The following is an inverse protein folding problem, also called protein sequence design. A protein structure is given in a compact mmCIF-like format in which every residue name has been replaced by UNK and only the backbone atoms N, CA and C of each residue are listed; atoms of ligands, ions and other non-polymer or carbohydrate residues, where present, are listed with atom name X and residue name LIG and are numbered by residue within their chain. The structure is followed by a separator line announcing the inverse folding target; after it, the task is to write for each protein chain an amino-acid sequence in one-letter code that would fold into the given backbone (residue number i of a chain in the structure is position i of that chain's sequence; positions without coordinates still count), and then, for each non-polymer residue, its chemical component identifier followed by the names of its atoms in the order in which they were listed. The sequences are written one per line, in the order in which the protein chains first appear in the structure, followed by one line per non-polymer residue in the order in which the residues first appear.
data_IF_247366596164
#
_entry.id   IF_247366596164
#
_cell.length_a   1.000
_cell.length_b   1.000
_cell.length_c   1.000
_cell.angle_alpha   90.00
_cell.angle_beta   90.00
_cell.angle_gamma   90.00
#
_symmetry.space_group_name_H-M   'P 1'
#
loop_
_entity.id
_entity.type
_entity.pdbx_description
1 polymer ?
#
# COMPACT_ATOMS: atom_id res chain seq x y z
N UNK A 1 -89.88 20.93 2.50
CA UNK A 1 -90.33 20.20 1.94
C UNK A 1 -89.32 19.91 1.27
N UNK A 2 -88.84 18.38 0.91
CA UNK A 2 -88.71 17.12 1.41
C UNK A 2 -87.44 16.55 1.70
N UNK A 3 -86.74 15.99 2.91
CA UNK A 3 -86.17 14.51 3.20
C UNK A 3 -85.24 14.25 2.01
N UNK A 4 -84.12 14.05 2.53
CA UNK A 4 -83.96 12.42 2.97
C UNK A 4 -82.74 12.21 3.50
N UNK A 5 -82.78 11.08 4.89
CA UNK A 5 -82.01 10.58 5.69
C UNK A 5 -80.62 9.84 5.14
N UNK A 6 -79.87 9.76 5.57
CA UNK A 6 -79.12 8.10 6.38
C UNK A 6 -78.00 8.65 6.53
N UNK A 7 -77.19 7.71 7.77
CA UNK A 7 -76.46 7.66 8.25
C UNK A 7 -75.42 6.99 7.91
N UNK A 8 -74.13 7.18 8.32
CA UNK A 8 -73.14 5.50 8.35
C UNK A 8 -71.63 5.89 9.36
N UNK A 9 -71.64 4.54 10.15
CA UNK A 9 -70.66 4.44 11.32
C UNK A 9 -69.25 5.56 11.20
N UNK A 10 -68.75 6.06 11.84
CA UNK A 10 -67.16 5.46 11.83
C UNK A 10 -66.29 5.17 12.83
N UNK A 11 -65.91 4.35 12.01
CA UNK A 11 -64.97 2.91 13.26
C UNK A 11 -63.70 3.65 13.98
N UNK A 12 -63.11 3.90 14.96
CA UNK A 12 -61.74 4.15 15.10
C UNK A 12 -60.78 3.22 14.76
N UNK A 13 -59.89 3.36 14.11
CA UNK A 13 -58.93 2.97 13.97
C UNK A 13 -57.56 3.38 14.67
N UNK A 14 -56.95 3.19 15.70
CA UNK A 14 -55.67 3.78 16.02
C UNK A 14 -54.21 3.47 15.13
N UNK A 15 -53.59 4.50 14.92
CA UNK A 15 -52.49 4.83 14.15
C UNK A 15 -51.49 4.30 14.60
N UNK A 16 -50.20 3.06 15.05
CA UNK A 16 -49.29 3.25 15.47
C UNK A 16 -48.41 3.44 14.47
N UNK A 17 -47.21 4.15 14.50
CA UNK A 17 -46.40 4.88 13.96
C UNK A 17 -44.97 3.53 13.85
N UNK A 18 -45.12 2.98 12.71
CA UNK A 18 -44.08 1.93 12.15
C UNK A 18 -43.01 2.77 12.07
N UNK A 19 -42.02 2.28 12.71
CA UNK A 19 -40.25 2.53 12.92
C UNK A 19 -40.02 1.95 11.22
N UNK A 20 -39.95 2.74 10.30
CA UNK A 20 -39.58 2.60 9.05
C UNK A 20 -37.73 1.99 9.27
N UNK A 21 -37.53 1.06 9.08
CA UNK A 21 -36.39 0.03 8.57
C UNK A 21 -35.95 0.07 7.36
N UNK A 22 -35.00 1.59 7.76
CA UNK A 22 -33.91 1.57 6.25
C UNK A 22 -33.20 0.71 5.46
N UNK A 23 -34.03 -0.07 5.13
CA UNK A 23 -33.59 -1.43 3.93
C UNK A 23 -32.05 -1.03 3.09
N UNK A 24 -31.22 -1.98 3.85
CA UNK A 24 -30.34 -1.85 2.90
C UNK A 24 -30.73 -2.18 1.38
N UNK A 25 -29.93 -1.23 0.58
CA UNK A 25 -30.05 -2.21 -0.88
C UNK A 25 -30.08 -3.66 -1.03
N UNK A 26 -30.70 -3.79 -2.27
CA UNK A 26 -30.59 -5.23 -2.55
C UNK A 26 -29.00 -5.78 -3.66
N UNK A 27 -29.09 -6.91 -2.44
CA UNK A 27 -27.52 -7.65 -2.75
C UNK A 27 -27.94 -9.51 -2.77
N UNK A 28 -29.23 -10.08 -2.73
CA UNK A 28 -29.35 -11.47 -2.38
C UNK A 28 -29.14 -12.23 -3.84
N UNK A 29 -29.73 -12.03 -5.14
CA UNK A 29 -29.83 -13.37 -6.13
C UNK A 29 -28.19 -13.63 -6.49
N UNK A 30 -27.32 -12.80 -6.44
CA UNK A 30 -26.05 -13.46 -7.42
C UNK A 30 -25.12 -14.62 -6.04
N UNK A 31 -25.19 -13.84 -4.74
CA UNK A 31 -24.88 -14.95 -3.83
C UNK A 31 -25.25 -16.13 -3.50
N UNK A 32 -26.67 -16.51 -3.73
CA UNK A 32 -27.00 -17.69 -3.59
C UNK A 32 -27.19 -18.48 -4.70
N UNK A 33 -26.59 -18.12 -5.76
CA UNK A 33 -26.65 -18.95 -7.24
C UNK A 33 -24.85 -19.07 -6.66
N UNK A 34 -24.28 -18.16 -6.64
CA UNK A 34 -23.03 -18.69 -6.31
C UNK A 34 -22.58 -19.67 -5.48
N UNK A 35 -23.34 -19.24 -4.00
CA UNK A 35 -23.52 -20.73 -2.90
C UNK A 35 -23.95 -22.13 -3.69
N UNK A 36 -24.43 -22.50 -4.45
CA UNK A 36 -25.34 -23.35 -5.16
C UNK A 36 -24.41 -24.05 -5.78
N UNK A 37 -23.34 -23.01 -6.66
CA UNK A 37 -22.35 -23.70 -7.80
C UNK A 37 -21.25 -24.23 -6.79
N UNK A 38 -21.18 -23.39 -5.90
CA UNK A 38 -19.88 -23.87 -4.82
C UNK A 38 -20.08 -25.03 -4.28
N UNK A 39 -21.27 -25.30 -3.78
CA UNK A 39 -21.96 -26.66 -2.95
C UNK A 39 -21.73 -27.44 -4.43
N UNK A 40 -21.72 -27.21 -5.29
CA UNK A 40 -22.11 -28.60 -6.35
C UNK A 40 -20.42 -29.33 -6.78
N UNK A 41 -19.94 -27.74 -6.92
CA UNK A 41 -18.48 -28.57 -7.35
C UNK A 41 -17.67 -28.79 -5.99
N UNK A 42 -17.84 -28.83 -4.92
CA UNK A 42 -17.11 -29.06 -3.41
C UNK A 42 -17.78 -30.58 -3.16
N UNK A 43 -18.89 -31.32 -4.36
CA UNK A 43 -19.70 -32.28 -4.06
C UNK A 43 -18.68 -33.08 -5.34
N UNK A 44 -18.35 -32.41 -6.58
CA UNK A 44 -17.70 -33.07 -8.01
C UNK A 44 -16.58 -33.01 -7.24
N UNK A 45 -16.14 -32.41 -6.37
CA UNK A 45 -14.05 -32.31 -5.90
C UNK A 45 -14.31 -33.82 -5.38
N UNK A 46 -15.19 -34.96 -4.79
CA UNK A 46 -15.04 -36.08 -4.75
C UNK A 46 -15.55 -37.10 -5.79
N UNK A 47 -15.65 -36.72 -6.67
CA UNK A 47 -15.86 -37.67 -8.04
C UNK A 47 -15.07 -38.47 -8.20
N UNK A 48 -15.65 -39.83 -8.77
CA UNK A 48 -14.78 -41.34 -9.16
C UNK A 48 -13.49 -41.07 -10.07
N UNK A 49 -14.13 -40.41 -10.93
CA UNK A 49 -12.69 -40.32 -11.70
C UNK A 49 -11.94 -38.96 -11.37
N UNK A 50 -10.90 -39.30 -11.92
CA UNK A 50 -9.63 -37.78 -11.82
C UNK A 50 -9.77 -36.60 -12.67
N UNK A 51 -10.70 -36.81 -13.88
CA UNK A 51 -10.82 -35.79 -15.25
C UNK A 51 -11.88 -35.07 -14.22
N UNK A 52 -13.07 -35.37 -13.85
CA UNK A 52 -14.64 -34.63 -13.13
C UNK A 52 -13.68 -33.61 -11.98
N UNK A 53 -12.59 -34.68 -10.97
CA UNK A 53 -12.12 -33.67 -9.56
C UNK A 53 -11.30 -32.69 -10.17
N UNK A 54 -10.53 -32.86 -10.95
CA UNK A 54 -9.53 -31.57 -11.84
C UNK A 54 -10.58 -30.50 -12.73
N UNK A 55 -11.35 -31.08 -13.38
CA UNK A 55 -12.07 -29.95 -13.76
C UNK A 55 -12.68 -29.31 -12.24
N UNK A 56 -14.00 -30.13 -11.79
CA UNK A 56 -14.16 -29.21 -10.02
C UNK A 56 -12.60 -28.42 -9.46
N UNK A 57 -12.02 -28.61 -9.26
CA UNK A 57 -10.49 -27.89 -8.79
C UNK A 57 -10.20 -26.50 -9.79
N UNK A 58 -10.36 -26.71 -10.79
CA UNK A 58 -9.82 -25.34 -11.91
C UNK A 58 -11.17 -24.60 -11.95
N UNK A 59 -12.44 -25.49 -12.02
CA UNK A 59 -13.92 -24.26 -12.22
C UNK A 59 -14.25 -23.64 -10.74
N UNK A 60 -13.88 -24.30 -9.66
CA UNK A 60 -13.52 -23.69 -8.26
C UNK A 60 -12.62 -22.62 -8.25
N UNK A 61 -11.42 -22.57 -8.68
CA UNK A 61 -10.52 -21.67 -8.85
C UNK A 61 -11.06 -20.18 -9.63
N UNK A 62 -11.61 -20.50 -11.00
CA UNK A 62 -12.23 -19.69 -12.12
C UNK A 62 -13.29 -18.90 -11.31
N UNK A 63 -14.25 -19.01 -10.25
CA UNK A 63 -14.85 -18.32 -9.98
C UNK A 63 -14.37 -17.18 -9.34
N UNK A 64 -12.86 -17.25 -8.98
CA UNK A 64 -12.21 -16.16 -8.05
C UNK A 64 -12.20 -15.89 -6.79
N UNK A 65 -11.95 -15.11 -6.42
CA UNK A 65 -11.49 -14.92 -5.06
C UNK A 65 -12.56 -15.01 -3.75
N UNK A 66 -13.77 -14.29 -4.30
CA UNK A 66 -15.72 -13.90 -3.63
C UNK A 66 -16.09 -15.45 -3.22
N UNK A 67 -15.57 -16.99 -3.71
CA UNK A 67 -15.79 -17.74 -3.22
C UNK A 67 -15.03 -18.31 -1.75
N UNK A 68 -14.27 -17.85 -1.49
CA UNK A 68 -13.69 -17.65 -0.31
C UNK A 68 -13.70 -17.83 1.38
N UNK A 69 -14.64 -17.54 1.52
CA UNK A 69 -15.75 -17.25 2.80
C UNK A 69 -17.01 -18.21 2.53
N UNK A 70 -16.95 -18.98 1.02
CA UNK A 70 -18.12 -20.47 0.81
C UNK A 70 -17.64 -21.45 1.35
N UNK A 71 -16.30 -21.71 1.08
CA UNK A 71 -15.15 -22.58 0.91
C UNK A 71 -15.39 -23.33 2.36
N UNK A 72 -15.49 -24.42 3.13
CA UNK A 72 -15.37 -24.89 4.11
C UNK A 72 -13.68 -25.44 4.52
N UNK A 73 -13.28 -24.89 5.81
CA UNK A 73 -12.26 -25.51 6.81
C UNK A 73 -11.67 -26.52 6.05
N UNK A 74 -10.40 -26.66 5.59
CA UNK A 74 -10.08 -28.32 4.99
C UNK A 74 -10.15 -29.03 6.38
N UNK A 75 -10.21 -28.70 7.71
CA UNK A 75 -10.24 -29.15 8.49
C UNK A 75 -10.94 -30.23 9.31
N UNK A 76 -12.66 -29.77 8.41
CA UNK A 76 -13.77 -30.20 8.95
C UNK A 76 -14.13 -31.28 7.53
N UNK A 77 -13.13 -31.03 6.59
CA UNK A 77 -13.38 -32.33 6.01
C UNK A 77 -12.61 -33.30 5.68
N UNK A 78 -13.83 -34.74 6.17
CA UNK A 78 -13.73 -36.02 6.11
C UNK A 78 -12.66 -36.26 5.16
N UNK A 79 -12.86 -36.49 3.78
CA UNK A 79 -11.96 -37.03 2.84
C UNK A 79 -10.58 -36.44 2.71
N UNK A 80 -9.91 -37.17 2.46
CA UNK A 80 -8.23 -37.00 1.95
C UNK A 80 -8.12 -35.87 0.91
N UNK A 81 -8.65 -36.73 0.16
CA UNK A 81 -8.42 -36.36 -1.73
C UNK A 81 -8.85 -34.64 -1.63
N UNK A 82 -10.20 -34.66 -1.10
CA UNK A 82 -11.11 -32.98 -1.12
C UNK A 82 -10.42 -31.89 -0.27
N UNK A 83 -10.13 -32.31 0.78
CA UNK A 83 -9.44 -31.72 1.77
C UNK A 83 -8.44 -31.30 1.19
N UNK A 84 -7.34 -32.02 0.75
CA UNK A 84 -5.82 -31.36 -0.54
C UNK A 84 -6.35 -30.34 -1.49
N UNK A 85 -7.79 -30.96 -2.23
CA UNK A 85 -8.03 -29.96 -3.21
C UNK A 85 -8.50 -28.95 -2.62
N UNK A 86 -9.56 -28.84 -1.97
CA UNK A 86 -10.13 -27.03 -0.97
C UNK A 86 -8.82 -26.53 -0.53
N UNK A 87 -7.69 -27.15 0.42
CA UNK A 87 -6.11 -26.57 0.32
C UNK A 87 -5.75 -25.93 -0.97
N UNK A 88 -5.46 -26.13 -1.81
CA UNK A 88 -4.90 -26.19 -3.10
C UNK A 88 -6.07 -24.90 -3.62
N UNK A 89 -6.90 -25.13 -3.80
CA UNK A 89 -7.90 -23.89 -4.61
C UNK A 89 -8.68 -22.60 -3.51
N UNK A 90 -8.30 -23.17 -2.04
CA UNK A 90 -7.56 -21.72 -1.28
C UNK A 90 -6.68 -20.88 -1.09
N UNK A 91 -5.62 -21.81 -1.63
CA UNK A 91 -4.00 -21.13 -1.34
C UNK A 91 -3.94 -20.24 -3.00
N UNK A 92 -4.46 -20.42 -3.80
CA UNK A 92 -4.49 -20.38 -5.36
C UNK A 92 -5.31 -19.06 -5.54
N UNK A 93 -6.58 -19.11 -4.31
CA UNK A 93 -7.59 -17.37 -4.30
C UNK A 93 -7.02 -16.51 -3.45
N UNK A 94 -6.66 -17.40 -2.84
CA UNK A 94 -5.75 -16.34 -1.76
C UNK A 94 -4.80 -15.33 -2.40
N UNK A 95 -3.78 -16.00 -3.14
CA UNK A 95 -2.53 -15.50 -3.92
C UNK A 95 -3.57 -14.83 -4.88
N UNK A 96 -4.44 -14.85 -5.58
CA UNK A 96 -5.18 -14.02 -6.44
C UNK A 96 -5.72 -12.70 -5.92
N UNK A 97 -6.61 -13.21 -4.65
CA UNK A 97 -7.20 -11.59 -3.76
C UNK A 97 -6.07 -10.96 -3.60
N UNK A 98 -4.76 -11.53 -3.23
CA UNK A 98 -4.17 -10.55 -2.80
C UNK A 98 -3.32 -9.63 -3.83
N UNK A 99 -3.26 -10.15 -4.95
CA UNK A 99 -2.84 -9.85 -6.26
C UNK A 99 -3.96 -8.87 -6.92
N UNK A 100 -5.04 -9.12 -6.78
CA UNK A 100 -6.30 -7.64 -6.87
C UNK A 100 -6.35 -6.60 -6.08
N UNK A 101 -5.90 -7.17 -4.91
CA UNK A 101 -5.59 -6.11 -3.82
C UNK A 101 -4.73 -4.83 -4.06
N UNK A 102 -3.56 -5.61 -4.90
CA UNK A 102 -2.48 -4.57 -5.84
C UNK A 102 -3.13 -3.41 -6.62
N UNK A 103 -4.15 -3.73 -7.75
CA UNK A 103 -4.50 -3.14 -8.58
C UNK A 103 -5.08 -1.55 -8.10
N UNK A 104 -5.02 -0.57 -9.39
CA UNK A 104 -5.48 0.57 -8.41
C UNK A 104 -6.87 0.47 -7.58
N UNK A 105 -7.21 1.26 -7.14
CA UNK A 105 -8.74 2.11 -6.11
C UNK A 105 -9.52 2.92 -7.55
N UNK A 106 -10.29 2.19 -7.25
CA UNK A 106 -11.91 3.17 -8.18
C UNK A 106 -13.01 3.77 -7.07
N UNK A 107 -13.33 4.56 -7.47
CA UNK A 107 -13.94 6.02 -6.80
C UNK A 107 -15.16 6.10 -7.68
N UNK A 108 -16.37 5.49 -6.65
CA UNK A 108 -17.43 6.10 -8.05
C UNK A 108 -18.52 7.00 -6.48
N UNK A 109 -18.58 8.16 -7.04
CA UNK A 109 -19.21 9.07 -6.55
C UNK A 109 -20.15 10.21 -7.39
N UNK A 110 -21.00 10.35 -7.39
CA UNK A 110 -22.36 11.22 -7.64
C UNK A 110 -22.56 12.40 -7.05
N UNK A 111 -22.87 13.50 -6.97
CA UNK A 111 -23.59 14.32 -6.34
C UNK A 111 -22.83 15.79 -6.06
N UNK A 112 -23.74 16.35 -4.74
CA UNK A 112 -22.85 17.90 -3.78
C UNK A 112 -22.37 17.00 -2.54
N UNK A 113 -21.46 17.09 -2.57
CA UNK A 113 -20.84 16.85 -0.96
C UNK A 113 -19.84 17.85 -0.22
N UNK A 114 -19.96 17.61 1.32
CA UNK A 114 -18.89 18.44 1.99
C UNK A 114 -17.61 17.37 1.56
N UNK A 115 -16.10 18.31 1.33
CA UNK A 115 -15.18 17.83 1.50
C UNK A 115 -14.57 17.03 2.09
N UNK A 116 -15.64 16.84 3.52
CA UNK A 116 -14.86 15.98 4.39
C UNK A 116 -15.56 14.60 4.05
N UNK A 117 -16.88 14.84 3.48
CA UNK A 117 -18.06 13.52 3.12
C UNK A 117 -16.64 12.87 1.92
N UNK A 118 -16.81 13.71 1.12
CA UNK A 118 -15.94 13.39 -0.06
C UNK A 118 -14.67 12.31 0.00
N UNK A 119 -13.63 12.97 1.07
CA UNK A 119 -12.62 12.97 1.51
C UNK A 119 -12.83 10.90 2.47
N UNK A 120 -13.78 11.01 3.15
CA UNK A 120 -14.30 10.09 4.10
C UNK A 120 -15.07 9.06 3.15
N UNK A 121 -15.82 9.23 1.96
CA UNK A 121 -16.21 8.17 1.40
C UNK A 121 -15.11 7.51 0.75
N UNK A 122 -14.01 8.45 -0.54
CA UNK A 122 -12.78 8.08 -0.78
C UNK A 122 -11.81 6.92 -0.14
N UNK A 123 -11.67 7.71 1.63
CA UNK A 123 -10.95 6.28 2.26
C UNK A 123 -12.20 5.23 2.19
N UNK A 124 -13.26 5.15 1.92
CA UNK A 124 -14.15 3.41 2.60
C UNK A 124 -14.48 3.25 1.26
N UNK A 125 -13.89 3.63 0.01
CA UNK A 125 -14.17 3.18 -1.30
C UNK A 125 -13.18 2.56 -1.56
N UNK A 126 -11.79 2.68 -1.06
CA UNK A 126 -10.78 2.47 -1.69
C UNK A 126 -9.58 1.83 -0.76
N UNK A 127 -9.87 1.95 0.70
CA UNK A 127 -9.04 1.30 1.88
C UNK A 127 -8.15 1.96 2.02
N UNK A 128 -7.59 3.52 1.65
CA UNK A 128 -6.96 4.17 1.49
C UNK A 128 -7.20 5.51 2.35
N UNK A 129 -6.07 5.44 3.62
CA UNK A 129 -6.02 5.99 5.32
C UNK A 129 -5.91 7.85 4.39
N UNK A 130 -6.56 8.89 4.30
CA UNK A 130 -6.47 10.14 4.18
C UNK A 130 -6.61 11.08 5.55
N UNK A 131 -5.57 11.87 5.99
CA UNK A 131 -5.63 12.84 6.97
C UNK A 131 -5.93 13.98 6.47
N UNK A 132 -7.10 14.38 6.77
CA UNK A 132 -7.48 15.70 6.64
C UNK A 132 -7.72 16.38 7.84
N UNK A 133 -7.76 16.15 9.26
CA UNK A 133 -7.58 16.53 10.08
C UNK A 133 -6.57 17.61 10.62
N UNK A 134 -5.74 18.19 9.99
CA UNK A 134 -5.26 19.61 9.81
C UNK A 134 -5.78 20.74 9.38
N UNK A 135 -6.86 20.42 8.14
CA UNK A 135 -7.26 21.04 7.20
C UNK A 135 -8.49 21.89 8.04
N UNK A 136 -8.43 23.33 8.02
CA UNK A 136 -9.88 24.64 8.75
C UNK A 136 -11.01 23.93 8.41
N UNK A 137 -11.91 23.75 9.56
CA UNK A 137 -13.58 23.35 9.79
C UNK A 137 -13.84 24.10 8.18
N UNK A 138 -13.69 25.15 8.34
CA UNK A 138 -14.52 25.84 7.05
C UNK A 138 -14.44 25.33 5.70
N UNK A 139 -13.12 24.76 5.50
CA UNK A 139 -12.36 24.27 3.98
C UNK A 139 -13.14 22.68 3.97
N UNK A 140 -13.11 22.27 5.28
CA UNK A 140 -14.07 20.64 5.42
C UNK A 140 -15.49 20.73 4.87
N UNK A 141 -16.30 22.16 5.12
CA UNK A 141 -17.51 21.80 5.03
C UNK A 141 -17.86 22.76 3.29
N UNK A 142 -16.67 23.19 2.79
CA UNK A 142 -16.98 23.72 1.51
C UNK A 142 -17.50 22.39 1.02
N UNK A 143 -18.72 23.09 -0.30
CA UNK A 143 -19.40 22.07 -1.40
C UNK A 143 -18.30 21.76 -2.32
N UNK A 144 -18.76 20.70 -2.89
CA UNK A 144 -18.13 20.27 -4.29
C UNK A 144 -18.82 18.80 -5.00
N UNK A 145 -19.26 19.66 -6.19
CA UNK A 145 -20.25 18.94 -7.43
C UNK A 145 -18.90 17.48 -7.96
N UNK A 146 -19.39 16.09 -7.55
CA UNK A 146 -18.81 15.50 -7.99
C UNK A 146 -19.21 14.34 -9.00
N UNK A 147 -18.62 13.95 -9.78
CA UNK A 147 -19.00 12.92 -11.16
C UNK A 147 -17.72 12.11 -11.42
N UNK A 148 -17.70 11.51 -10.35
CA UNK A 148 -16.66 9.79 -10.36
C UNK A 148 -17.60 8.47 -10.98
N UNK A 149 -17.43 8.14 -12.50
CA UNK A 149 -17.62 7.05 -12.31
C UNK A 149 -16.42 5.80 -12.61
N UNK A 150 -16.21 5.27 -11.63
CA UNK A 150 -14.91 4.21 -11.65
C UNK A 150 -13.59 4.46 -11.83
N UNK A 151 -13.89 6.07 -11.22
CA UNK A 151 -12.58 6.53 -11.99
C UNK A 151 -10.95 6.35 -11.08
N UNK A 152 -9.93 6.24 -11.50
CA UNK A 152 -8.93 5.99 -10.60
C UNK A 152 -8.42 6.70 -9.20
N UNK A 153 -8.30 5.85 -8.43
CA UNK A 153 -8.12 6.99 -7.00
C UNK A 153 -7.31 7.92 -6.99
N UNK A 154 -5.82 7.89 -7.92
CA UNK A 154 -5.11 9.45 -7.95
C UNK A 154 -5.88 10.35 -8.76
N UNK A 155 -5.70 10.34 -10.38
CA UNK A 155 -6.50 11.23 -10.49
C UNK A 155 -7.92 11.65 -10.21
N UNK A 156 -8.71 10.94 -9.35
CA UNK A 156 -9.61 11.60 -8.75
C UNK A 156 -9.60 12.32 -7.53
N UNK A 157 -8.61 11.99 -7.44
CA UNK A 157 -7.45 12.48 -5.50
C UNK A 157 -6.85 14.41 -5.72
N UNK A 158 -6.57 13.87 -7.41
CA UNK A 158 -5.64 14.74 -7.69
C UNK A 158 -6.65 15.97 -8.37
N UNK A 159 -7.31 15.86 -8.81
CA UNK A 159 -9.12 16.44 -9.24
C UNK A 159 -9.72 17.43 -8.25
N UNK A 160 -9.63 16.71 -7.10
CA UNK A 160 -10.47 17.33 -6.02
C UNK A 160 -9.59 17.87 -5.15
N UNK A 161 -8.54 17.79 -4.88
CA UNK A 161 -7.67 18.48 -4.00
C UNK A 161 -6.89 19.86 -4.90
N UNK A 162 -6.68 19.86 -5.88
CA UNK A 162 -6.75 21.11 -6.77
C UNK A 162 -8.04 21.85 -6.88
N UNK A 163 -9.05 21.73 -7.41
CA UNK A 163 -10.35 22.66 -7.20
C UNK A 163 -10.09 22.88 -5.63
N UNK A 164 -10.08 22.65 -4.89
CA UNK A 164 -9.92 22.52 -2.83
C UNK A 164 -8.99 23.52 -2.59
N UNK A 165 -7.71 23.63 -3.38
CA UNK A 165 -6.80 24.44 -3.17
C UNK A 165 -6.18 23.70 -1.71
N UNK A 166 -5.84 22.78 -2.14
CA UNK A 166 -4.92 21.47 -1.49
C UNK A 166 -4.03 20.88 -2.00
N UNK A 167 -2.90 20.80 -1.20
CA UNK A 167 -1.33 19.95 -1.55
C UNK A 167 -1.39 19.23 -0.52
N UNK A 168 -0.60 18.01 -0.59
CA UNK A 168 -0.39 16.70 0.17
C UNK A 168 1.19 17.27 1.13
N UNK A 169 1.17 17.06 2.23
CA UNK A 169 1.84 17.16 3.00
C UNK A 169 3.00 16.49 3.35
N UNK A 170 4.01 15.95 4.38
CA UNK A 170 4.48 15.69 4.47
C UNK A 170 4.59 14.66 5.34
N UNK A 171 4.29 13.60 5.33
CA UNK A 171 3.58 12.22 6.02
C UNK A 171 5.13 11.70 6.95
N UNK A 172 4.83 12.02 7.76
CA UNK A 172 6.09 12.10 9.11
C UNK A 172 5.50 10.45 9.80
N UNK A 173 4.35 9.63 9.72
CA UNK A 173 4.23 8.55 10.47
C UNK A 173 2.61 7.74 9.86
N UNK A 174 3.11 6.47 10.17
CA UNK A 174 1.87 5.45 10.07
C UNK A 174 0.82 4.91 8.61
N UNK A 175 1.41 5.51 7.75
CA UNK A 175 0.77 5.11 6.52
C UNK A 175 -0.80 5.94 6.26
N UNK A 176 -0.88 7.20 6.13
CA UNK A 176 -1.81 7.78 5.94
C UNK A 176 -1.58 8.89 4.95
N UNK A 177 -2.27 9.43 3.96
CA UNK A 177 -1.99 10.37 3.13
C UNK A 177 -2.41 11.40 3.72
N UNK A 178 -1.34 12.78 4.16
CA UNK A 178 -1.81 13.79 4.96
C UNK A 178 -2.19 14.89 3.60
N UNK A 179 -3.50 15.97 3.86
CA UNK A 179 -3.67 16.96 3.26
C UNK A 179 -3.48 18.02 4.25
N UNK A 180 -2.92 18.81 3.53
CA UNK A 180 -2.90 20.63 4.16
C UNK A 180 -3.32 21.84 2.80
N UNK A 181 -3.42 22.84 3.31
CA UNK A 181 -3.93 23.73 2.42
C UNK A 181 -2.59 23.93 1.45
N UNK A 182 -2.87 24.37 0.45
CA UNK A 182 -1.71 24.83 -0.47
C UNK A 182 -1.17 26.11 -0.10
N UNK A 183 0.18 26.15 -0.19
CA UNK A 183 0.81 27.62 0.24
C UNK A 183 0.41 28.80 -0.79
N UNK A 184 -0.16 29.90 -0.78
CA UNK A 184 0.25 30.96 -1.37
C UNK A 184 1.92 30.80 -2.55
N UNK A 185 1.37 30.62 -3.96
CA UNK A 185 2.36 31.23 -4.73
C UNK A 185 2.81 29.75 -5.12
N UNK A 186 3.09 28.26 -4.45
CA UNK A 186 3.54 27.30 -4.89
C UNK A 186 2.77 27.13 -6.09
N UNK A 187 3.34 26.81 -7.13
CA UNK A 187 2.86 25.90 -8.31
C UNK A 187 2.54 24.72 -8.40
N UNK A 188 1.12 24.39 -8.74
CA UNK A 188 0.83 23.12 -8.60
C UNK A 188 2.04 22.04 -9.58
N UNK A 189 1.85 20.23 -8.85
CA UNK A 189 3.05 20.12 -10.15
C UNK A 189 2.76 19.68 -11.42
N UNK A 190 3.43 20.30 -12.18
CA UNK A 190 2.79 20.72 -13.06
C UNK A 190 3.02 19.80 -14.03
N UNK A 191 3.98 18.31 -14.00
CA UNK A 191 4.07 17.48 -13.96
C UNK A 191 4.13 15.78 -14.05
N UNK A 192 2.68 15.63 -13.74
CA UNK A 192 2.05 14.24 -13.31
C UNK A 192 1.69 13.13 -14.04
N UNK A 193 1.86 12.18 -14.06
CA UNK A 193 1.40 11.30 -15.06
C UNK A 193 0.82 9.97 -14.03
N UNK A 194 0.23 8.59 -14.59
CA UNK A 194 -0.17 7.60 -13.32
C UNK A 194 0.14 6.53 -14.47
N UNK A 195 0.44 5.67 -13.39
CA UNK A 195 0.98 3.91 -13.64
C UNK A 195 0.41 3.51 -12.51
N UNK A 196 -1.50 2.44 -13.16
CA UNK A 196 -1.84 1.79 -12.10
C UNK A 196 -1.94 2.52 -10.85
N UNK A 197 -1.89 1.83 -9.74
CA UNK A 197 -1.83 2.42 -7.89
C UNK A 197 -0.84 2.79 -7.86
N UNK A 198 0.18 4.26 -8.53
CA UNK A 198 0.91 4.85 -8.87
C UNK A 198 0.53 6.63 -9.27
N UNK A 199 1.00 7.26 -8.59
CA UNK A 199 1.40 8.76 -8.87
C UNK A 199 2.96 9.06 -9.12
N UNK A 200 2.81 9.20 -10.43
CA UNK A 200 4.85 9.95 -10.52
C UNK A 200 4.61 11.38 -10.92
N UNK A 201 5.55 11.81 -10.59
CA UNK A 201 5.73 13.22 -10.37
C UNK A 201 6.96 13.78 -11.01
N UNK A 202 7.34 14.52 -12.05
CA UNK A 202 9.05 15.31 -12.52
C UNK A 202 8.64 16.35 -11.19
N UNK A 203 9.48 16.46 -10.29
CA UNK A 203 10.14 17.71 -9.52
C UNK A 203 10.99 18.69 -9.74
N UNK A 204 11.55 18.11 -11.48
CA UNK A 204 12.67 19.20 -12.11
C UNK A 204 13.76 18.62 -12.49
N UNK A 205 14.22 19.04 -13.62
CA UNK A 205 15.35 18.62 -14.53
C UNK A 205 15.88 19.66 -14.03
N UNK A 206 17.47 19.39 -14.31
CA UNK A 206 18.84 20.08 -13.57
C UNK A 206 19.75 19.76 -14.74
N UNK A 207 20.82 20.87 -15.18
CA UNK A 207 21.81 20.68 -15.34
C UNK A 207 23.07 20.15 -14.55
N UNK A 208 23.41 19.58 -14.49
CA UNK A 208 24.78 19.90 -13.36
C UNK A 208 26.36 19.90 -13.53
N UNK A 209 26.97 21.01 -13.24
CA UNK A 209 28.47 21.02 -13.66
C UNK A 209 28.73 19.94 -13.34
N UNK A 210 29.70 19.31 -14.28
CA UNK A 210 30.70 17.99 -14.49
C UNK A 210 32.61 18.84 -14.67
N UNK A 211 33.06 17.89 -13.51
CA UNK A 211 34.13 18.84 -13.21
C UNK A 211 35.21 19.20 -14.08
N UNK A 212 35.21 18.75 -15.14
CA UNK A 212 36.41 18.71 -16.51
C UNK A 212 35.37 19.50 -17.54
N UNK A 213 35.58 20.73 -18.48
CA UNK A 213 35.12 21.17 -19.55
C UNK A 213 35.23 19.68 -20.54
N UNK A 214 34.28 18.33 -20.41
CA UNK A 214 34.30 17.17 -21.37
C UNK A 214 33.37 17.83 -22.53
N UNK A 215 33.15 17.19 -23.24
CA UNK A 215 32.38 17.24 -24.51
C UNK A 215 31.24 16.72 -24.06
N UNK A 216 30.90 16.50 -22.80
CA UNK A 216 29.18 16.19 -22.24
C UNK A 216 29.16 16.85 -20.81
N UNK A 217 27.82 17.60 -20.39
CA UNK A 217 26.87 17.65 -19.11
C UNK A 217 26.77 16.69 -18.94
N UNK A 218 25.66 17.42 -17.63
CA UNK A 218 24.82 15.96 -17.23
C UNK A 218 23.67 16.23 -16.63
N UNK A 219 22.59 16.15 -17.45
CA UNK A 219 21.06 16.66 -17.10
C UNK A 219 20.38 15.51 -15.92
N UNK A 220 20.09 15.96 -14.92
CA UNK A 220 19.51 15.19 -14.15
C UNK A 220 18.21 15.86 -13.71
N UNK A 221 17.29 14.32 -14.29
CA UNK A 221 15.68 14.86 -13.77
C UNK A 221 15.33 13.63 -12.65
N UNK A 222 14.79 14.38 -11.69
CA UNK A 222 14.30 14.18 -10.28
C UNK A 222 13.14 14.09 -10.70
N UNK A 223 12.72 13.08 -9.70
CA UNK A 223 10.88 12.48 -10.22
C UNK A 223 10.69 11.96 -8.87
N UNK A 224 9.53 11.61 -8.54
CA UNK A 224 8.64 11.54 -7.26
C UNK A 224 7.79 9.99 -7.81
N UNK A 225 7.89 8.55 -7.27
CA UNK A 225 6.94 7.98 -7.35
C UNK A 225 6.45 7.92 -6.39
N UNK A 226 4.73 7.74 -6.15
CA UNK A 226 3.67 7.51 -5.05
C UNK A 226 2.91 6.50 -5.08
N UNK A 227 2.92 5.34 -4.16
CA UNK A 227 2.22 4.64 -4.19
C UNK A 227 0.78 4.16 -3.66
N UNK A 228 -0.24 3.97 -3.70
CA UNK A 228 -1.44 4.23 -3.13
C UNK A 228 -1.62 4.36 -1.33
N UNK A 229 -2.16 4.65 -0.67
CA UNK A 229 -1.60 4.60 0.86
C UNK A 229 -2.20 3.28 1.28
N UNK A 230 -3.05 2.22 0.73
CA UNK A 230 -3.22 1.06 1.34
C UNK A 230 -2.06 -0.15 0.93
N UNK A 231 -1.58 0.20 -0.06
CA UNK A 231 0.15 -0.75 -0.55
C UNK A 231 0.75 -0.66 0.75
N UNK A 232 1.43 -2.03 0.52
CA UNK A 232 3.00 -2.07 0.92
C UNK A 232 4.51 -2.20 0.53
N UNK A 233 4.55 -1.02 -0.40
CA UNK A 233 5.39 -1.02 -1.28
C UNK A 233 7.06 -1.48 0.11
N UNK A 234 8.03 -2.38 -1.01
CA UNK A 234 8.95 -2.13 -0.31
C UNK A 234 10.27 -1.76 -0.68
N UNK A 235 10.60 -2.19 -2.30
CA UNK A 235 11.66 -1.93 -2.68
C UNK A 235 11.43 -1.56 -4.22
N UNK A 236 11.96 -0.61 -4.81
CA UNK A 236 11.90 -0.38 -6.70
C UNK A 236 13.52 -1.11 -6.94
N UNK A 237 12.90 -1.58 -8.44
CA UNK A 237 13.95 -2.14 -9.19
C UNK A 237 14.22 -1.42 -10.31
N UNK A 238 15.28 -1.19 -11.15
CA UNK A 238 15.15 -0.35 -12.00
C UNK A 238 16.92 -0.69 -12.98
N UNK A 239 16.55 -0.87 -14.34
CA UNK A 239 17.84 -0.30 -15.07
C UNK A 239 18.40 0.81 -15.70
N UNK A 240 19.20 1.45 -15.64
CA UNK A 240 19.60 2.90 -16.00
C UNK A 240 19.41 2.81 -17.69
N UNK A 241 19.14 1.85 -18.83
CA UNK A 241 18.87 1.42 -19.77
C UNK A 241 17.54 1.78 -19.98
N UNK A 242 16.81 1.47 -19.25
CA UNK A 242 15.15 1.51 -19.19
C UNK A 242 14.93 2.72 -19.29
N UNK A 243 15.65 3.80 -19.07
CA UNK A 243 14.84 5.18 -19.23
C UNK A 243 15.76 6.00 -20.43
N UNK A 244 15.22 6.86 -20.88
CA UNK A 244 15.62 7.69 -21.87
C UNK A 244 14.90 8.98 -21.86
N UNK A 245 15.74 10.12 -22.45
CA UNK A 245 15.19 11.37 -22.17
C UNK A 245 15.68 12.12 -23.86
N UNK A 246 15.09 13.15 -24.52
CA UNK A 246 14.69 13.17 -25.64
C UNK A 246 14.92 14.94 -25.39
N UNK A 247 15.97 15.22 -26.54
CA UNK A 247 15.79 17.34 -26.44
C UNK A 247 14.52 17.36 -26.94
N UNK A 248 14.75 19.18 -26.75
CA UNK A 248 13.36 19.78 -27.90
C UNK A 248 13.99 19.85 -29.24
N UNK A 249 15.41 19.78 -29.71
CA UNK A 249 15.63 19.39 -31.08
C UNK A 249 15.21 18.13 -31.48
N UNK A 250 15.02 17.28 -30.66
CA UNK A 250 14.86 15.61 -30.90
C UNK A 250 16.18 14.93 -30.74
N UNK A 251 17.13 15.22 -29.83
CA UNK A 251 18.46 14.37 -29.98
C UNK A 251 17.82 13.48 -28.85
N UNK A 252 18.28 12.24 -29.00
CA UNK A 252 18.27 11.35 -28.30
C UNK A 252 19.40 11.66 -27.17
N UNK A 253 19.26 11.77 -25.88
CA UNK A 253 20.26 11.54 -24.69
C UNK A 253 20.73 10.51 -23.87
N UNK A 254 21.56 9.93 -23.89
CA UNK A 254 22.00 8.59 -23.12
C UNK A 254 21.75 8.62 -21.75
N UNK A 255 21.68 7.52 -21.41
CA UNK A 255 21.85 7.22 -19.86
C UNK A 255 23.22 7.50 -19.37
N UNK A 256 23.39 8.24 -18.39
CA UNK A 256 25.04 8.14 -17.59
C UNK A 256 25.79 6.55 -17.10
N UNK A 257 24.61 6.18 -16.76
CA UNK A 257 24.97 4.62 -16.20
C UNK A 257 24.03 3.64 -16.65
N UNK A 258 23.73 3.18 -17.75
CA UNK A 258 22.91 2.18 -18.77
C UNK A 258 22.99 1.11 -17.72
N UNK A 259 24.09 0.58 -17.25
CA UNK A 259 24.42 -0.48 -16.79
C UNK A 259 24.23 -0.81 -15.41
N UNK A 260 23.53 0.31 -14.87
CA UNK A 260 23.41 0.31 -13.37
C UNK A 260 22.13 -0.78 -13.11
N UNK A 261 22.31 -1.65 -12.14
CA UNK A 261 20.56 -2.01 -11.73
C UNK A 261 20.48 -1.96 -10.27
N UNK A 262 19.63 -0.86 -9.88
CA UNK A 262 19.80 -0.04 -8.60
C UNK A 262 18.80 -0.66 -7.87
N UNK A 263 18.85 -1.51 -6.70
CA UNK A 263 17.36 -1.73 -5.75
C UNK A 263 17.06 -0.58 -4.46
N UNK A 264 16.15 0.27 -4.93
CA UNK A 264 16.33 1.34 -3.63
C UNK A 264 14.74 1.14 -2.74
N UNK A 265 15.05 0.64 -1.50
CA UNK A 265 13.97 0.18 -0.33
C UNK A 265 13.36 1.65 -0.35
N UNK A 266 11.65 1.20 0.16
CA UNK A 266 10.89 2.69 0.47
C UNK A 266 11.04 2.67 2.22
N UNK A 267 12.24 3.31 2.59
CA UNK A 267 11.90 3.30 4.00
C UNK A 267 10.92 3.56 4.87
N UNK A 268 10.54 3.06 6.15
CA UNK A 268 9.51 2.74 7.06
C UNK A 268 8.59 4.35 6.81
N UNK A 269 7.65 3.64 6.67
CA UNK A 269 5.89 4.73 6.55
C UNK A 269 6.36 4.33 4.76
N UNK A 270 7.47 4.38 3.64
CA UNK A 270 7.36 3.98 2.38
C UNK A 270 6.47 4.48 1.49
N UNK A 271 6.41 5.38 1.12
CA UNK A 271 4.92 6.08 0.57
C UNK A 271 5.33 6.81 -0.73
N UNK A 272 6.59 7.30 -0.74
CA UNK A 272 7.41 8.11 -2.04
C UNK A 272 8.62 7.79 -2.51
N UNK A 273 9.57 7.79 -3.27
CA UNK A 273 10.33 7.48 -3.83
C UNK A 273 10.58 8.88 -4.26
N UNK A 274 11.49 9.96 -4.08
CA UNK A 274 12.57 10.64 -5.14
C UNK A 274 13.49 9.92 -5.22
N UNK A 275 13.44 10.05 -6.93
CA UNK A 275 14.41 9.37 -8.12
C UNK A 275 14.89 9.75 -8.70
N UNK A 276 16.36 9.66 -9.35
CA UNK A 276 16.48 10.73 -10.28
C UNK A 276 17.54 9.86 -11.42
N UNK A 277 17.43 10.04 -12.68
CA UNK A 277 18.03 9.87 -13.75
C UNK A 277 18.66 10.66 -14.31
N UNK A 278 20.19 10.88 -14.57
CA UNK A 278 21.21 11.12 -15.18
C UNK A 278 21.20 11.12 -16.50
N UNK A 279 21.78 11.81 -17.35
CA UNK A 279 21.34 11.37 -18.71
C UNK A 279 22.75 12.81 -19.44
N UNK A 280 23.91 11.88 -20.06
CA UNK A 280 24.61 13.04 -21.40
C UNK A 280 24.18 13.65 -22.37
N UNK A 281 24.48 14.78 -21.79
CA UNK A 281 24.17 15.65 -23.04
C UNK A 281 25.01 16.80 -23.71
N UNK A 282 25.30 17.19 -24.77
CA UNK A 282 26.88 17.60 -25.43
C UNK A 282 26.45 19.11 -24.78
N UNK A 283 27.74 19.35 -24.77
CA UNK A 283 28.05 21.00 -24.08
C UNK A 283 27.66 21.73 -24.62
N UNK A 284 27.67 21.81 -26.33
CA UNK A 284 27.29 22.75 -26.94
C UNK A 284 25.97 22.42 -27.27
N UNK A 285 24.78 21.65 -26.74
CA UNK A 285 23.85 21.45 -27.38
C UNK A 285 22.70 21.09 -26.17
N UNK A 286 22.71 22.38 -25.47
CA UNK A 286 21.98 22.47 -23.81
C UNK A 286 20.43 22.72 -24.46
N UNK A 287 19.43 21.80 -24.23
CA UNK A 287 18.25 21.65 -24.47
C UNK A 287 17.63 22.78 -23.50
N UNK A 288 16.35 23.32 -23.16
CA UNK A 288 15.77 24.28 -22.48
C UNK A 288 14.38 23.67 -22.01
N UNK A 289 13.79 22.34 -22.89
CA UNK A 289 12.91 21.25 -22.36
C UNK A 289 13.16 19.81 -22.74
N UNK A 290 12.43 19.08 -22.03
CA UNK A 290 12.91 17.47 -22.26
C UNK A 290 11.79 16.96 -22.48
N UNK A 291 11.82 15.56 -23.03
CA UNK A 291 10.94 14.45 -22.48
C UNK A 291 11.51 13.53 -22.03
N UNK A 292 10.91 12.75 -21.02
CA UNK A 292 11.17 11.82 -20.39
C UNK A 292 10.32 10.72 -20.22
N UNK A 293 10.99 9.34 -19.97
CA UNK A 293 10.28 8.02 -20.42
C UNK A 293 11.28 7.13 -19.06
N UNK A 294 10.52 6.27 -18.69
CA UNK A 294 11.23 5.00 -17.81
C UNK A 294 10.38 3.90 -17.94
N UNK A 295 10.73 3.14 -17.26
CA UNK A 295 10.06 1.87 -16.99
C UNK A 295 11.10 1.33 -15.77
N UNK A 296 10.78 1.05 -14.17
CA UNK A 296 10.21 0.69 -13.21
C UNK A 296 9.60 -0.36 -12.83
N UNK A 297 10.05 -1.52 -11.75
CA UNK A 297 9.28 -2.69 -11.23
C UNK A 297 9.38 -2.10 -9.62
N UNK A 298 8.33 -1.83 -9.21
CA UNK A 298 8.10 -2.02 -7.28
C UNK A 298 7.74 -3.37 -7.17
N UNK A 299 8.82 -3.86 -5.81
CA UNK A 299 7.74 -4.81 -5.15
C UNK A 299 6.84 -4.38 -4.56
N UNK A 300 5.81 -5.22 -3.83
CA UNK A 300 5.16 -4.61 -2.87
C UNK A 300 4.75 -6.06 -2.20
N UNK A 301 3.92 -6.16 -0.86
CA UNK A 301 3.97 -6.76 -0.14
C UNK A 301 2.53 -6.98 -0.31
N UNK A 302 1.86 -8.51 0.00
CA UNK A 302 0.36 -8.30 -0.68
C UNK A 302 -0.10 -9.57 0.59
N UNK A 303 -1.05 -9.56 0.67
CA UNK A 303 -1.60 -10.06 2.07
C UNK A 303 -0.20 -10.07 3.23
N UNK A 304 -1.36 -10.59 4.37
CA UNK A 304 -0.37 -10.81 5.54
C UNK A 304 -1.05 -11.53 6.61
N UNK A 305 -0.18 -12.23 7.65
CA UNK A 305 -0.65 -12.76 8.72
C UNK A 305 0.24 -12.01 10.21
N UNK A 306 -0.72 -12.25 10.71
CA UNK A 306 -0.62 -11.91 12.20
C UNK A 306 -0.13 -13.12 12.98
N UNK A 307 0.52 -13.02 12.99
CA UNK A 307 1.52 -14.14 14.24
C UNK A 307 1.64 -12.73 15.60
N UNK A 308 0.92 -13.20 16.11
CA UNK A 308 0.82 -13.18 18.07
C UNK A 308 1.65 -13.87 19.01
N UNK A 309 2.77 -13.39 19.93
CA UNK A 309 3.11 -14.19 21.00
C UNK A 309 2.62 -13.48 22.27
N UNK A 310 2.41 -14.61 22.79
CA UNK A 310 1.91 -13.76 24.89
C UNK A 310 3.19 -14.62 25.66
N UNK A 311 2.94 -14.35 26.41
CA UNK A 311 3.44 -14.86 28.26
C UNK A 311 4.99 -14.67 27.87
N UNK A 312 5.27 -13.30 27.57
CA UNK A 312 6.50 -13.40 26.94
C UNK A 312 7.90 -13.12 27.43
N UNK A 313 8.37 -13.54 28.83
CA UNK A 313 9.05 -14.11 30.13
C UNK A 313 9.32 -15.36 29.80
N UNK A 314 8.34 -16.55 28.93
CA UNK A 314 8.33 -17.68 28.69
C UNK A 314 8.34 -17.79 26.99
N UNK A 315 8.36 -16.92 26.37
CA UNK A 315 8.54 -17.30 25.18
C UNK A 315 9.69 -17.56 23.79
N UNK A 316 11.08 -17.15 24.39
CA UNK A 316 12.37 -17.84 23.85
C UNK A 316 11.93 -19.16 23.57
N UNK A 317 12.37 -19.34 22.07
CA UNK A 317 12.36 -20.47 21.44
C UNK A 317 10.79 -20.40 20.57
N UNK A 318 9.96 -20.14 21.10
CA UNK A 318 8.62 -20.22 20.74
C UNK A 318 8.55 -20.08 19.37
N UNK A 319 8.17 -20.89 18.62
CA UNK A 319 7.71 -21.09 16.69
C UNK A 319 6.49 -20.52 17.04
N UNK A 320 5.77 -19.73 15.61
CA UNK A 320 4.69 -20.21 15.50
C UNK A 320 4.55 -20.33 14.00
N UNK A 321 3.84 -20.68 13.04
CA UNK A 321 3.80 -20.94 12.18
C UNK A 321 2.26 -20.23 11.32
N UNK A 322 1.95 -19.53 10.02
CA UNK A 322 1.21 -19.40 9.78
C UNK A 322 1.05 -18.71 8.05
N UNK A 323 0.18 -19.15 7.52
CA UNK A 323 0.01 -18.59 6.02
C UNK A 323 1.84 -19.34 5.05
N UNK A 324 2.14 -20.02 5.51
CA UNK A 324 3.50 -20.36 4.76
C UNK A 324 5.07 -19.30 5.41
N UNK A 325 4.77 -18.73 6.69
CA UNK A 325 5.83 -18.40 7.53
C UNK A 325 6.14 -18.61 8.53
N UNK A 326 6.92 -18.91 9.22
CA UNK A 326 7.61 -19.40 10.20
C UNK A 326 8.03 -17.64 10.73
N UNK A 327 7.71 -17.56 12.11
CA UNK A 327 8.22 -16.78 13.37
C UNK A 327 8.65 -17.23 14.14
N UNK A 328 9.80 -16.98 14.94
CA UNK A 328 10.69 -17.89 16.09
C UNK A 328 10.90 -16.58 16.81
N UNK A 329 10.62 -16.69 18.36
CA UNK A 329 11.13 -15.58 19.13
C UNK A 329 12.43 -16.48 20.05
N UNK A 330 13.27 -15.94 19.58
CA UNK A 330 14.97 -16.61 19.92
C UNK A 330 15.34 -16.42 21.12
N UNK A 331 15.06 -15.37 21.66
CA UNK A 331 15.00 -14.57 22.69
C UNK A 331 14.44 -13.19 22.98
N UNK A 332 13.83 -12.92 23.73
CA UNK A 332 13.38 -11.37 24.80
C UNK A 332 13.71 -10.95 26.02
N UNK A 333 14.46 -9.59 25.71
CA UNK A 333 14.89 -9.50 26.95
C UNK A 333 13.69 -8.43 27.35
N UNK A 334 13.76 -8.47 28.75
CA UNK A 334 13.06 -6.86 29.21
C UNK A 334 14.28 -6.50 30.37
N UNK A 335 14.42 -4.97 30.16
CA UNK A 335 15.24 -4.28 30.89
C UNK A 335 15.01 -4.13 31.88
N UNK A 336 15.86 -3.67 33.43
CA UNK A 336 14.92 -3.05 34.64
C UNK A 336 14.14 -2.41 34.49
N UNK A 337 13.07 -2.65 35.00
CA UNK A 337 12.27 -1.01 35.71
C UNK A 337 12.83 -0.08 35.87
N UNK A 338 12.93 1.23 35.07
CA UNK A 338 13.10 3.18 35.44
C UNK A 338 11.14 3.75 35.88
N UNK A 339 11.75 4.90 36.63
CA UNK A 339 10.99 6.02 36.38
C UNK A 339 10.60 6.67 34.75
N UNK A 340 10.99 6.46 34.23
CA UNK A 340 10.37 6.18 32.63
C UNK A 340 9.99 5.25 31.69
N UNK A 341 10.08 4.20 32.80
CA UNK A 341 9.30 3.14 31.89
C UNK A 341 10.74 1.74 32.36
N UNK A 342 10.19 0.42 31.37
CA UNK A 342 11.50 -0.03 30.65
C UNK A 342 11.87 -0.35 29.38
N UNK A 343 13.00 -0.99 28.76
CA UNK A 343 13.19 -0.89 27.87
C UNK A 343 12.62 -2.62 27.35
N UNK A 344 12.49 -3.00 25.95
CA UNK A 344 12.47 -4.32 25.97
C UNK A 344 12.97 -5.12 24.54
N UNK A 345 14.16 -6.10 24.17
CA UNK A 345 15.02 -6.54 23.04
C UNK A 345 13.65 -7.91 22.60
N UNK A 346 13.46 -8.36 21.64
CA UNK A 346 13.14 -9.12 20.47
C UNK A 346 13.83 -9.68 19.49
N UNK A 347 14.54 -10.74 19.96
CA UNK A 347 15.45 -11.19 18.55
C UNK A 347 14.55 -12.52 17.80
N UNK A 348 14.10 -12.20 16.77
CA UNK A 348 13.48 -12.69 15.83
C UNK A 348 14.16 -13.38 14.71
N UNK A 349 13.28 -14.69 14.55
CA UNK A 349 13.95 -15.10 13.46
C UNK A 349 12.78 -15.79 12.80
N UNK A 350 12.81 -15.10 11.57
CA UNK A 350 12.06 -15.16 10.28
C UNK A 350 12.53 -16.22 9.03
N UNK A 351 11.70 -16.99 8.46
CA UNK A 351 11.68 -17.86 7.26
C UNK A 351 10.27 -18.36 6.94
N UNK A 352 10.46 -18.62 5.28
CA UNK A 352 9.53 -18.87 4.66
C UNK A 352 9.86 -20.14 4.03
N UNK A 353 8.41 -20.98 4.16
CA UNK A 353 8.39 -22.39 3.84
C UNK A 353 8.47 -22.21 2.42
N UNK A 354 7.99 -21.86 1.29
CA UNK A 354 7.87 -21.90 -0.12
C UNK A 354 9.74 -20.84 -0.62
N UNK A 355 10.64 -22.07 -0.05
CA UNK A 355 12.15 -21.12 -1.31
C UNK A 355 11.61 -20.71 -2.47
N UNK A 356 11.11 -19.79 -2.50
CA UNK A 356 10.51 -19.32 -3.61
C UNK A 356 11.66 -17.97 -4.11
N UNK A 357 12.84 -17.44 -4.59
CA UNK A 357 13.75 -16.96 -4.81
C UNK A 357 13.07 -15.34 -4.63
N UNK A 358 12.12 -15.20 -4.34
CA UNK A 358 11.45 -13.62 -4.35
C UNK A 358 11.93 -13.21 -3.08
N UNK A 359 11.52 -14.25 -1.97
CA UNK A 359 12.20 -13.53 -0.48
C UNK A 359 13.57 -13.33 0.12
N UNK A 360 14.22 -15.03 -0.36
CA UNK A 360 15.52 -14.86 -0.67
C UNK A 360 16.47 -14.04 -1.45
N UNK A 361 16.29 -13.47 -1.89
CA UNK A 361 16.85 -12.47 -3.33
C UNK A 361 16.89 -10.97 -3.14
N UNK A 362 15.78 -11.05 -2.26
CA UNK A 362 14.89 -9.23 -1.89
C UNK A 362 15.34 -9.10 -0.35
N UNK A 363 16.31 -9.48 -0.12
CA UNK A 363 16.86 -8.99 1.44
C UNK A 363 16.13 -7.93 2.14
N UNK A 364 16.42 -6.45 0.90
CA UNK A 364 15.69 -5.25 1.61
C UNK A 364 14.16 -5.57 2.43
N UNK A 365 13.58 -6.78 1.94
CA UNK A 365 12.01 -6.68 2.88
C UNK A 365 11.82 -6.97 3.97
N UNK A 366 13.02 -6.87 4.95
CA UNK A 366 13.19 -7.06 6.36
C UNK A 366 13.20 -5.87 7.15
N UNK A 367 13.21 -4.37 6.48
CA UNK A 367 13.51 -3.44 7.10
C UNK A 367 11.65 -3.08 7.28
N UNK A 368 10.81 -3.75 6.19
CA UNK A 368 9.32 -2.80 6.39
C UNK A 368 8.59 -4.24 7.31
N UNK A 369 8.78 -5.19 7.98
CA UNK A 369 8.47 -5.67 8.63
C UNK A 369 7.14 -4.97 9.84
N UNK A 370 6.00 -4.79 9.81
CA UNK A 370 4.74 -4.44 10.66
C UNK A 370 5.38 -5.17 12.22
N UNK A 371 6.58 -4.82 13.27
CA UNK A 371 6.08 -5.13 14.41
C UNK A 371 5.96 -4.41 15.94
N UNK A 372 5.16 -4.63 16.51
CA UNK A 372 4.86 -4.29 17.66
C UNK A 372 4.72 -4.73 19.15
N UNK A 373 4.69 -4.01 20.03
CA UNK A 373 3.73 -4.89 21.02
C UNK A 373 2.59 -3.91 21.27
N UNK A 374 1.29 -5.25 21.73
CA UNK A 374 -0.22 -4.76 21.77
C UNK A 374 0.00 -4.69 23.25
N UNK A 375 -0.50 -3.77 24.08
CA UNK A 375 -0.59 -3.63 25.68
C UNK A 375 -2.41 -4.67 26.06
N UNK A 376 -2.59 -4.64 27.11
CA UNK A 376 -4.03 -5.57 27.45
C UNK A 376 -5.36 -4.84 27.52
N UNK A 377 -4.94 -3.28 27.19
CA UNK A 377 -6.03 -2.45 26.75
C UNK A 377 -6.02 -1.98 24.61
N UNK A 378 -5.15 -2.85 24.82
CA UNK A 378 -5.12 -3.53 22.92
C UNK A 378 -4.60 -1.90 22.67
N UNK A 379 -3.65 -1.09 22.91
CA UNK A 379 -3.01 0.01 22.58
C UNK A 379 -1.69 -0.56 22.12
N UNK A 380 -1.19 0.04 20.75
CA UNK A 380 -0.39 -1.02 19.89
C UNK A 380 0.98 0.78 20.15
N UNK A 381 1.84 -0.27 20.75
CA UNK A 381 3.28 0.32 21.11
C UNK A 381 4.28 0.08 19.87
N UNK A 382 5.06 1.13 18.88
CA UNK A 382 5.97 0.93 17.77
C UNK A 382 6.91 0.45 18.68
N UNK A 383 7.44 -0.18 17.68
CA UNK A 383 9.16 -0.33 17.94
C UNK A 383 9.78 0.69 17.37
N UNK A 384 11.10 0.78 18.40
CA UNK A 384 12.44 1.28 17.96
C UNK A 384 12.87 1.39 16.78
N UNK A 385 13.17 2.73 16.24
CA UNK A 385 13.78 3.11 14.87
C UNK A 385 15.07 2.24 14.52
N UNK A 386 16.00 1.68 15.50
CA UNK A 386 17.34 0.89 15.39
C UNK A 386 16.99 -0.38 15.69
N UNK A 387 16.94 -1.32 14.94
CA UNK A 387 17.24 -2.51 14.66
C UNK A 387 18.47 -2.92 14.15
N UNK A 388 18.92 -4.43 14.65
CA UNK A 388 20.11 -5.04 13.65
C UNK A 388 19.26 -6.41 12.95
N UNK A 389 20.45 -6.44 11.66
CA UNK A 389 19.64 -7.35 10.99
C UNK A 389 21.17 -8.55 11.17
N UNK A 390 21.32 -9.75 11.68
CA UNK A 390 22.11 -10.67 11.10
C UNK A 390 21.62 -11.89 9.91
N UNK A 391 21.84 -12.12 9.24
CA UNK A 391 21.56 -13.41 8.50
C UNK A 391 22.04 -14.24 8.74
N UNK A 392 21.24 -15.76 8.18
CA UNK A 392 21.65 -17.13 8.96
C UNK A 392 22.17 -17.79 7.51
N UNK A 393 22.87 -18.77 7.32
CA UNK A 393 23.36 -19.58 6.26
C UNK A 393 21.91 -20.55 5.52
N UNK A 394 20.86 -20.45 6.47
CA UNK A 394 20.16 -21.73 6.36
C UNK A 394 18.29 -20.78 6.03
N UNK A 395 18.91 -19.72 4.95
CA UNK A 395 17.73 -19.06 4.77
C UNK A 395 16.71 -18.49 5.48
N UNK A 396 17.12 -18.43 6.53
CA UNK A 396 16.25 -17.42 7.59
C UNK A 396 17.16 -15.99 8.40
N UNK A 397 16.04 -15.19 8.22
CA UNK A 397 16.51 -13.85 8.79
C UNK A 397 16.73 -13.42 10.04
N UNK A 398 17.18 -12.64 11.16
CA UNK A 398 17.53 -12.57 12.39
C UNK A 398 17.46 -11.29 12.42
N UNK A 399 16.44 -10.67 12.71
CA UNK A 399 16.57 -9.33 13.22
C UNK A 399 16.04 -9.39 14.69
N UNK A 400 16.55 -7.80 15.57
CA UNK A 400 16.72 -7.74 16.91
C UNK A 400 15.53 -5.89 16.74
N UNK A 401 14.28 -6.54 17.31
CA UNK A 401 13.69 -5.06 17.58
C UNK A 401 13.51 -4.62 19.11
N UNK A 402 13.85 -3.15 19.32
CA UNK A 402 13.74 -2.91 20.28
C UNK A 402 12.62 -1.70 20.91
N UNK A 403 12.62 -2.05 21.63
CA UNK A 403 11.10 -1.05 22.20
C UNK A 403 11.53 -0.64 23.91
N UNK A 404 11.18 1.10 23.82
CA UNK A 404 11.26 1.82 24.59
C UNK A 404 9.68 2.52 25.22
N UNK A 405 9.92 2.86 26.65
CA UNK A 405 8.95 3.61 27.69
C UNK A 405 8.03 2.81 27.84
N UNK A 406 8.44 1.72 28.29
CA UNK A 406 7.24 0.08 28.28
C UNK A 406 6.86 0.56 29.75
N UNK A 407 5.22 0.84 30.26
CA UNK A 407 5.09 1.12 31.46
C UNK A 407 4.52 -0.18 32.37
N UNK A 408 3.87 -0.97 31.51
CA UNK A 408 3.66 -2.06 32.05
C UNK A 408 4.29 -3.34 32.27
N UNK A 409 3.84 -4.22 33.01
CA UNK A 409 5.17 -5.67 33.10
C UNK A 409 4.96 -6.64 31.64
N UNK A 410 6.01 -7.06 31.40
CA UNK A 410 6.06 -8.14 30.25
C UNK A 410 5.02 -8.66 30.55
N UNK A 411 4.10 -9.34 31.32
CA UNK A 411 2.83 -10.10 31.38
C UNK A 411 1.79 -9.77 30.63
N UNK A 412 1.88 -8.04 30.71
CA UNK A 412 0.56 -7.56 29.50
C UNK A 412 1.04 -7.00 28.54
N UNK A 413 2.01 -7.22 27.88
CA UNK A 413 2.19 -7.06 26.47
C UNK A 413 2.13 -8.73 25.68
N UNK A 414 1.65 -8.23 24.57
CA UNK A 414 1.72 -9.41 23.52
C UNK A 414 2.65 -9.01 22.42
N UNK A 415 3.26 -9.89 21.68
CA UNK A 415 4.43 -9.21 20.77
C UNK A 415 3.81 -9.92 19.73
N UNK A 416 3.77 -9.18 18.55
CA UNK A 416 2.62 -9.03 17.55
C UNK A 416 3.88 -8.68 16.23
N UNK A 417 3.84 -9.97 15.45
CA UNK A 417 4.37 -9.49 13.97
C UNK A 417 3.83 -9.75 12.52
N UNK A 418 3.24 -8.87 11.48
CA UNK A 418 2.60 -9.09 10.86
C UNK A 418 3.55 -9.13 9.60
N UNK A 419 3.79 -10.75 9.00
CA UNK A 419 4.40 -11.08 8.30
C UNK A 419 3.81 -10.99 6.66
N UNK A 420 4.77 -10.48 5.48
CA UNK A 420 3.80 -10.65 4.18
C UNK A 420 3.69 -12.07 4.13
N UNK A 421 2.79 -12.45 3.23
CA UNK A 421 2.13 -13.41 2.51
C UNK A 421 2.65 -13.90 1.50
N UNK A 422 2.71 -12.74 0.40
CA UNK A 422 3.47 -12.64 -0.91
C UNK A 422 4.17 -11.34 -1.44
N UNK A 423 4.92 -11.38 -2.18
CA UNK A 423 5.40 -10.47 -2.85
C UNK A 423 4.87 -10.35 -4.39
N UNK A 424 4.78 -9.25 -4.86
CA UNK A 424 3.87 -8.98 -5.97
C UNK A 424 4.81 -7.94 -6.74
N UNK A 425 5.24 -8.12 -7.74
CA UNK A 425 6.04 -7.06 -8.77
C UNK A 425 5.01 -6.02 -9.55
N UNK A 426 4.96 -5.42 -9.83
CA UNK A 426 4.03 -4.19 -9.88
C UNK A 426 5.09 -3.07 -11.19
N UNK A 427 5.00 -3.37 -12.65
CA UNK A 427 5.69 -2.41 -13.36
C UNK A 427 4.85 -1.54 -13.76
N UNK A 428 5.67 -0.40 -14.04
CA UNK A 428 5.79 1.23 -13.24
C UNK A 428 6.49 1.41 -15.14
N UNK A 429 5.37 2.25 -15.79
CA UNK A 429 5.75 2.96 -17.09
C UNK A 429 5.09 3.95 -16.93
N UNK A 430 6.18 4.97 -17.46
CA UNK A 430 5.79 6.51 -17.63
C UNK A 430 6.62 7.38 -19.28
N UNK A 431 5.75 8.35 -19.37
CA UNK A 431 6.24 9.09 -20.21
C UNK A 431 5.39 10.71 -20.32
N UNK A 432 6.68 11.42 -20.27
CA UNK A 432 6.19 12.94 -19.80
C UNK A 432 7.05 13.19 -21.19
N UNK A 433 6.32 14.85 -21.17
CA UNK A 433 6.84 15.56 -22.48
C UNK A 433 6.91 16.83 -21.40
N UNK A 434 8.05 18.00 -22.20
CA UNK A 434 8.29 19.21 -22.06
C UNK A 434 8.58 19.80 -20.66
N UNK A 435 9.22 18.76 -20.02
CA UNK A 435 10.17 19.22 -18.64
C UNK A 435 10.63 20.24 -19.30
N UNK A 436 10.45 21.25 -18.19
CA UNK A 436 11.73 22.45 -18.36
C UNK A 436 12.88 22.48 -18.10
N UNK A 437 14.34 22.56 -18.55
CA UNK A 437 15.68 22.07 -17.76
C UNK A 437 16.00 23.64 -16.79
N UNK A 438 15.92 23.62 -15.58
CA UNK A 438 16.77 24.66 -15.02
C UNK A 438 18.03 24.72 -14.71
N UNK A 439 18.72 26.09 -14.82
CA UNK A 439 19.82 26.36 -14.62
C UNK A 439 20.32 26.48 -13.37
N UNK A 440 20.88 25.63 -13.01
CA UNK A 440 21.79 26.44 -11.15
C UNK A 440 22.78 27.14 -11.25
N UNK A 441 23.03 28.31 -12.06
CA UNK A 441 24.05 29.05 -11.21
C UNK A 441 24.94 29.54 -10.35
N UNK A 442 24.28 28.72 -8.88
CA UNK A 442 24.91 29.18 -7.85
C UNK A 442 25.80 27.81 -7.12
N UNK A 443 27.04 28.42 -7.93
CA UNK A 443 28.21 27.88 -6.68
C UNK A 443 28.03 28.47 -5.99
N UNK A 444 27.78 28.17 -4.25
CA UNK A 444 27.88 28.77 -3.08
C UNK A 444 29.45 29.03 -3.06
N UNK A 445 30.03 30.43 -3.12
CA UNK A 445 31.31 30.09 -2.63
C UNK A 445 32.02 29.58 -1.92
N UNK A 446 32.95 28.62 -1.54
CA UNK A 446 33.45 28.25 -0.93
C UNK A 446 34.44 29.02 0.54
N UNK A 447 33.72 29.84 0.76
CA UNK A 447 34.60 30.67 1.66
C UNK A 447 33.40 30.77 3.41
N UNK A 448 33.10 29.80 3.71
CA UNK A 448 31.93 29.61 5.12
C UNK A 448 32.79 28.71 5.77
N UNK A 449 33.96 27.88 5.76
CA UNK A 449 34.67 26.96 6.24
C UNK A 449 35.71 27.46 6.76
N UNK A 450 36.17 28.54 6.66
CA UNK A 450 37.23 29.51 7.46
C UNK A 450 36.62 30.70 7.97
N UNK A 451 36.55 30.55 9.25
CA UNK A 451 36.61 31.56 10.62
C UNK A 451 35.53 31.02 11.28
N UNK A 452 35.05 30.40 12.39
CA UNK A 452 36.02 30.67 13.81
C UNK A 452 36.64 29.91 15.19
N UNK A 453 37.63 30.22 15.38
CA UNK A 453 38.52 29.36 16.53
C UNK A 453 37.94 27.61 17.76
#
# INVERSE_FOLDING_TARGET
MKLWRMSLLIAVVAILPTVSDCAAAPRPANDAALKTQVARLLTALDAPTRKERVAAERDLTSLGPDVLPLLPPPELLRRVGVREAVRRVRVSLERTKAIESMRPSHITLKGDFTLAKILTDFGAQSGNQIDFSALPKEIQSQQHTIDYDKRAFWPALDQLIARAGLEYGDDADAGRLLLKTSQKGKAPDASVTYSGPFRITVTGARLRPFPNRGPFRIVRVNYRVRAEPRLRPLFVKYRGRDFAAKSSAGLMLSPFSPDAQPEIPLGEGGRHLNLQSDFRVPSDNIPTTLSFRGKLTLTAAAGAERIEFTRLKKADGTARRRGGVTVKLQKVEFGKATPDGRTARFRVVVSYDIGGPAFESHRTWVFHNRVYLQASDGRRIERDGVFHTNLQTDGAVVVEYGFRNLKADAGEYRFVYVAPTLLVKLPIEFDFAKIPLSFSDKIAPAEQLRRSP
#
